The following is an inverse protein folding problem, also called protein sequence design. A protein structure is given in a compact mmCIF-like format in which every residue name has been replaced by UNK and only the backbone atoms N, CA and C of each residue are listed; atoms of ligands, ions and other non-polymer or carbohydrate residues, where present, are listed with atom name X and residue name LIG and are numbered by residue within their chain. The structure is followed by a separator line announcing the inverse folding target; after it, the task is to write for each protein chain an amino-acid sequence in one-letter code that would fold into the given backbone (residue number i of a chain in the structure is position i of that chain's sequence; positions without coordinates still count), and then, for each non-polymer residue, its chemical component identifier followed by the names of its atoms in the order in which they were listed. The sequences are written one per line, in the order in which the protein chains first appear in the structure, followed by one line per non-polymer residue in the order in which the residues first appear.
data_IF_791641884586
#
_entry.id   IF_791641884586
#
_cell.length_a   1.000
_cell.length_b   1.000
_cell.length_c   1.000
_cell.angle_alpha   90.00
_cell.angle_beta   90.00
_cell.angle_gamma   90.00
#
_symmetry.space_group_name_H-M   'P 1'
#
loop_
_entity.id
_entity.type
_entity.pdbx_description
1 polymer ?
#
# COMPACT_ATOMS: atom_id res chain seq x y z
N UNK A 1 -17.95 -7.30 -7.33
CA UNK A 1 -17.21 -6.57 -7.46
C UNK A 1 -17.02 -5.43 -6.57
N UNK A 2 -15.92 -5.57 -5.44
CA UNK A 2 -15.67 -5.29 -4.20
C UNK A 2 -14.59 -3.83 -4.88
N UNK A 3 -14.88 -2.72 -4.96
CA UNK A 3 -13.72 -2.03 -5.48
C UNK A 3 -13.08 -1.13 -4.64
N UNK A 4 -11.79 -1.65 -4.23
CA UNK A 4 -11.00 -1.12 -3.05
C UNK A 4 -11.80 0.21 -2.45
N UNK A 5 -11.97 0.30 -0.94
CA UNK A 5 -12.70 1.57 -0.39
C UNK A 5 -11.30 2.08 -0.47
N UNK A 6 -10.06 2.18 -0.86
CA UNK A 6 -9.31 3.19 -0.50
C UNK A 6 -9.43 4.95 -1.34
N UNK A 7 -10.37 4.45 -2.05
CA UNK A 7 -10.67 6.00 -2.21
C UNK A 7 -11.58 6.84 -1.81
N UNK A 8 -12.43 6.52 -1.18
CA UNK A 8 -13.07 7.39 -0.17
C UNK A 8 -12.61 7.77 1.07
N UNK A 9 -11.64 6.84 1.49
CA UNK A 9 -11.15 7.39 2.66
C UNK A 9 -10.30 8.18 2.59
N UNK A 10 -9.45 8.22 1.02
CA UNK A 10 -8.51 9.34 1.00
C UNK A 10 -8.63 10.40 0.90
N UNK A 11 -10.11 10.52 -0.21
CA UNK A 11 -10.80 11.99 -0.11
C UNK A 11 -11.38 12.20 1.38
N UNK A 12 -11.69 11.75 1.79
CA UNK A 12 -11.89 11.88 3.33
C UNK A 12 -10.99 12.73 4.37
N UNK A 13 -9.70 11.92 4.26
CA UNK A 13 -8.64 12.62 4.50
C UNK A 13 -7.92 13.74 4.04
N UNK A 14 -8.26 14.04 2.52
CA UNK A 14 -7.79 15.44 2.21
C UNK A 14 -8.99 16.25 2.76
N UNK A 15 -10.39 16.37 2.35
CA UNK A 15 -11.42 17.34 2.79
C UNK A 15 -11.20 17.37 4.45
N UNK A 16 -11.25 16.68 5.55
CA UNK A 16 -11.03 16.97 6.52
C UNK A 16 -9.97 16.57 7.46
N UNK A 17 -9.70 17.63 8.45
CA UNK A 17 -8.53 17.44 8.93
C UNK A 17 -8.77 16.11 10.64
N UNK A 18 -8.45 14.96 10.56
CA UNK A 18 -9.23 13.82 11.44
C UNK A 18 -7.59 13.88 12.50
N UNK A 19 -7.87 13.67 13.59
CA UNK A 19 -6.42 13.73 14.55
C UNK A 19 -6.04 12.38 14.83
N UNK A 20 -6.26 11.46 13.68
CA UNK A 20 -5.91 10.02 13.50
C UNK A 20 -4.73 9.99 11.77
N UNK A 21 -4.21 8.74 12.68
CA UNK A 21 -2.78 9.01 11.60
C UNK A 21 -3.41 7.85 10.45
N UNK A 22 -2.74 8.36 8.69
CA UNK A 22 -3.32 7.51 7.96
C UNK A 22 -2.32 6.71 8.00
N UNK A 23 -2.62 5.42 7.66
CA UNK A 23 -1.02 4.39 6.93
C UNK A 23 -1.98 3.92 5.97
N UNK A 24 -1.31 3.91 4.67
CA UNK A 24 -2.04 3.31 3.34
C UNK A 24 -1.09 2.27 3.17
N UNK A 25 -1.79 1.16 2.18
CA UNK A 25 -1.03 -0.35 1.96
C UNK A 25 -1.52 0.01 0.46
N UNK A 26 -0.49 -0.29 -0.56
CA UNK A 26 -0.80 -0.98 -1.86
C UNK A 26 -0.90 -2.68 -1.78
N UNK A 27 -2.46 -2.92 -2.13
CA UNK A 27 -2.54 -4.28 -2.47
C UNK A 27 -2.49 -5.11 -3.80
N UNK A 28 -1.88 -5.60 -3.86
CA UNK A 28 -1.85 -6.24 -5.71
C UNK A 28 -1.31 -5.40 -6.31
N UNK A 29 -1.53 -5.22 -8.00
CA UNK A 29 -0.76 -4.44 -9.00
C UNK A 29 -2.06 -3.69 -9.18
N UNK A 30 -2.27 -2.43 -8.83
CA UNK A 30 -3.28 -1.80 -9.10
C UNK A 30 -3.21 -0.81 -10.43
N UNK A 31 -4.30 -0.88 -10.88
CA UNK A 31 -4.03 -0.24 -12.44
C UNK A 31 -3.94 1.49 -12.75
N UNK A 32 -3.11 2.01 -12.74
CA UNK A 32 -2.36 3.02 -12.28
C UNK A 32 -3.18 4.76 -13.29
N UNK A 33 -4.42 4.57 -13.10
CA UNK A 33 -4.85 5.79 -14.26
C UNK A 33 -4.56 7.07 -13.49
N UNK A 34 -4.54 7.78 -14.49
CA UNK A 34 -4.73 9.42 -14.13
C UNK A 34 -5.57 9.72 -13.27
N UNK A 35 -6.77 9.46 -12.55
CA UNK A 35 -7.69 9.74 -11.66
C UNK A 35 -6.85 9.33 -10.04
N UNK A 36 -6.94 8.13 -10.01
CA UNK A 36 -6.11 7.75 -9.22
C UNK A 36 -4.61 7.83 -8.48
N UNK A 37 -3.66 8.17 -10.35
CA UNK A 37 -2.59 8.42 -9.61
C UNK A 37 -2.42 9.98 -9.40
N UNK A 38 -3.48 10.80 -9.25
CA UNK A 38 -3.57 12.30 -9.17
C UNK A 38 -4.37 12.18 -7.77
N UNK A 39 -5.61 11.60 -7.34
CA UNK A 39 -5.62 11.03 -5.95
C UNK A 39 -4.73 10.92 -5.35
N UNK A 40 -3.73 9.63 -5.35
CA UNK A 40 -2.72 9.42 -4.39
C UNK A 40 -1.58 10.55 -3.97
N UNK A 41 -1.55 11.02 -5.34
CA UNK A 41 -0.86 12.40 -5.47
C UNK A 41 -0.88 13.46 -4.03
N UNK A 42 -2.74 13.80 -4.06
CA UNK A 42 -2.86 14.82 -3.57
C UNK A 42 -3.31 13.99 -1.94
N UNK A 43 -3.69 12.87 -1.61
CA UNK A 43 -3.61 12.26 -0.59
C UNK A 43 -2.11 12.08 0.13
N UNK A 44 -0.63 12.07 -0.46
CA UNK A 44 0.60 11.52 -0.31
C UNK A 44 0.70 12.51 1.33
N UNK A 45 0.32 13.53 1.27
CA UNK A 45 0.64 14.29 2.41
C UNK A 45 -0.20 13.91 3.51
N UNK A 46 -1.21 13.38 3.39
CA UNK A 46 -1.53 13.03 4.67
C UNK A 46 -1.79 11.92 5.18
N UNK A 47 -1.55 11.13 4.45
CA UNK A 47 -0.56 9.85 4.66
C UNK A 47 0.83 9.92 5.80
N UNK A 48 0.63 9.54 6.61
CA UNK A 48 1.69 9.11 7.08
C UNK A 48 3.25 8.28 6.60
N UNK A 49 2.52 7.08 6.49
CA UNK A 49 3.42 5.38 5.87
C UNK A 49 2.93 5.48 5.08
N UNK A 50 3.40 4.47 3.53
CA UNK A 50 3.28 3.48 2.76
C UNK A 50 3.59 2.70 2.51
N UNK A 51 3.13 1.11 2.24
CA UNK A 51 3.55 -0.06 1.80
C UNK A 51 3.10 -0.83 0.72
N UNK A 52 3.93 -1.36 0.44
CA UNK A 52 3.80 -1.87 -0.68
C UNK A 52 4.19 -3.48 -1.03
N UNK A 53 3.81 -4.44 -1.67
CA UNK A 53 4.05 -5.54 -1.76
C UNK A 53 5.32 -6.71 -2.51
N UNK A 54 5.74 -5.52 -3.25
CA UNK A 54 7.21 -5.57 -3.46
C UNK A 54 8.16 -4.96 -3.91
N UNK A 55 9.60 -4.79 -4.26
CA UNK A 55 10.08 -3.87 -4.75
C UNK A 55 9.97 -3.42 -5.64
N UNK A 56 9.32 -3.91 -6.63
CA UNK A 56 9.32 -3.41 -8.25
C UNK A 56 8.40 -2.20 -8.14
N UNK A 57 7.34 -2.96 -7.39
CA UNK A 57 5.67 -1.66 -7.03
C UNK A 57 6.55 -0.29 -6.19
N UNK A 58 7.05 -0.59 -5.23
CA UNK A 58 7.88 0.60 -4.54
C UNK A 58 8.53 1.62 -5.52
N UNK A 59 9.34 0.91 -6.96
CA UNK A 59 10.29 1.77 -7.97
C UNK A 59 9.45 2.39 -8.77
N UNK A 60 8.40 1.42 -9.02
CA UNK A 60 7.22 2.19 -9.92
C UNK A 60 6.55 3.13 -9.61
N UNK A 61 6.18 3.25 -8.18
CA UNK A 61 5.97 4.34 -7.22
C UNK A 61 6.36 5.57 -7.39
N UNK A 62 7.57 5.62 -6.99
CA UNK A 62 8.55 6.43 -6.94
C UNK A 62 8.68 7.39 -7.93
N UNK A 63 9.25 6.18 -9.17
CA UNK A 63 9.71 7.02 -10.61
C UNK A 63 8.24 7.37 -11.00
N UNK A 64 6.55 7.16 -10.85
CA UNK A 64 6.03 7.66 -11.29
C UNK A 64 5.57 8.84 -10.81
N UNK A 65 6.19 9.23 -9.97
CA UNK A 65 6.14 10.57 -8.55
C UNK A 65 5.17 11.05 -7.85
N UNK A 66 4.01 9.32 -7.14
CA UNK A 66 3.21 9.39 -6.67
C UNK A 66 3.15 9.28 -5.12
N UNK A 67 4.70 8.92 -4.73
CA UNK A 67 4.74 9.21 -3.19
C UNK A 67 6.67 9.25 -3.08
N UNK A 68 6.60 9.96 -2.26
CA UNK A 68 8.36 9.77 -1.65
C UNK A 68 8.76 8.65 -1.41
N UNK A 69 10.62 9.08 -1.86
CA UNK A 69 10.94 7.11 -1.46
C UNK A 69 10.89 7.57 0.14
N UNK A 70 11.10 8.39 0.61
CA UNK A 70 10.96 7.98 2.36
C UNK A 70 9.68 7.80 3.27
N UNK A 71 8.19 8.16 2.41
CA UNK A 71 7.76 7.82 2.78
C UNK A 71 7.11 6.33 2.56
N UNK A 72 7.70 5.39 1.41
CA UNK A 72 7.37 3.89 0.82
C UNK A 72 8.38 2.91 1.35
N UNK A 73 7.54 2.14 2.01
CA UNK A 73 8.22 0.85 2.78
C UNK A 73 7.57 -0.38 1.96
N UNK A 74 8.48 -1.63 1.88
CA UNK A 74 8.30 -2.71 1.20
C UNK A 74 7.80 -4.04 2.41
N UNK A 75 6.49 -4.24 2.69
CA UNK A 75 6.18 -5.10 3.36
C UNK A 75 5.21 -6.47 2.45
N UNK A 76 6.19 -7.44 2.33
CA UNK A 76 5.79 -8.42 1.59
C UNK A 76 4.44 -9.50 2.50
N UNK A 77 4.14 -9.60 1.41
CA UNK A 77 2.85 -10.86 1.82
C UNK A 77 3.84 -11.93 2.51
N UNK A 78 3.05 -12.52 3.86
CA UNK A 78 3.36 -13.92 4.31
C UNK A 78 3.12 -14.93 3.04
N UNK A 79 4.48 -15.11 2.77
CA UNK A 79 4.46 -16.62 1.92
C UNK A 79 4.46 -18.03 2.87
N UNK A 80 3.27 -18.61 3.06
CA UNK A 80 3.42 -19.75 4.03
C UNK A 80 3.91 -20.96 3.04
N UNK A 81 4.50 -22.04 3.09
CA UNK A 81 5.22 -23.31 2.69
C UNK A 81 4.34 -24.33 3.70
N UNK A 82 3.33 -24.67 2.98
CA UNK A 82 2.59 -26.12 3.79
C UNK A 82 3.83 -27.28 4.13
N UNK A 83 5.06 -27.45 3.14
CA UNK A 83 6.25 -28.16 3.49
C UNK A 83 6.91 -28.10 4.02
N UNK A 84 7.33 -26.50 5.02
CA UNK A 84 8.07 -26.14 5.99
C UNK A 84 7.12 -26.31 7.13
N UNK A 85 5.57 -25.87 7.06
CA UNK A 85 4.85 -26.54 7.69
C UNK A 85 4.99 -27.45 8.75
N UNK A 86 4.84 -28.67 7.58
CA UNK A 86 5.06 -29.86 8.02
C UNK A 86 5.64 -30.37 8.48
N UNK A 87 7.07 -29.88 7.75
CA UNK A 87 8.82 -30.53 8.61
C UNK A 87 8.35 -30.16 10.05
N UNK A 88 8.39 -28.69 10.05
CA UNK A 88 7.99 -28.26 11.96
C UNK A 88 7.70 -29.03 12.54
N UNK A 89 5.78 -29.86 12.06
CA UNK A 89 5.30 -30.37 12.76
C UNK A 89 5.50 -31.63 13.40
N UNK A 90 6.76 -32.27 12.19
CA UNK A 90 7.44 -33.72 12.43
C UNK A 90 8.27 -33.33 13.91
N UNK A 91 8.91 -32.46 13.79
CA UNK A 91 10.18 -32.18 14.55
C UNK A 91 9.53 -32.07 15.83
N UNK A 92 8.39 -31.56 16.06
CA UNK A 92 7.96 -31.32 17.48
C UNK A 92 7.00 -32.80 18.11
#
# INVERSE_FOLDING_TARGET
MIHLISSLPLILFILFDFKTKLLFRVSGKPNLNFIRSLLWKLSSNKIQNIFCNTKEQKDELIKNKIFLPEKIDVLYDPIFSVRNILKRKKTV
#
